data_IF_090734086794
#
_entry.id   IF_090734086794
#
_cell.length_a   1.000
_cell.length_b   1.000
_cell.length_c   1.000
_cell.angle_alpha   90.00
_cell.angle_beta   90.00
_cell.angle_gamma   90.00
#
_symmetry.space_group_name_H-M   'P 1'
#
loop_
_entity.id
_entity.type
_entity.pdbx_description
1 polymer ?
#
# COMPACT_ATOMS: atom_id res chain seq x y z
N UNK A 1 6.22 -3.57 7.89
CA UNK A 1 5.88 -2.08 7.39
C UNK A 1 5.24 -1.29 8.51
N UNK A 2 6.03 0.19 8.90
CA UNK A 2 5.65 0.73 9.81
C UNK A 2 4.61 0.95 10.32
N UNK A 3 3.68 1.14 9.25
CA UNK A 3 2.15 1.67 9.44
C UNK A 3 0.90 1.10 9.58
N UNK A 4 1.10 -0.42 8.31
CA UNK A 4 -0.22 -1.04 8.52
C UNK A 4 0.07 -2.08 9.65
N UNK A 5 -0.47 -2.04 10.38
CA UNK A 5 -0.60 -2.87 12.05
C UNK A 5 -1.08 -4.74 11.54
N UNK A 6 -2.26 -4.87 10.79
CA UNK A 6 -2.29 -5.91 10.07
C UNK A 6 -2.67 -5.88 9.08
N UNK A 7 -2.77 -7.10 8.49
CA UNK A 7 -3.56 -7.62 7.46
C UNK A 7 -4.32 -9.11 7.42
N UNK A 8 -5.11 -9.37 6.93
CA UNK A 8 -5.64 -10.69 6.95
C UNK A 8 -7.14 -10.86 5.83
N UNK A 9 -6.68 -12.02 5.09
CA UNK A 9 -7.86 -12.32 4.14
C UNK A 9 -8.76 -12.43 4.48
N UNK A 10 -10.00 -12.47 4.24
CA UNK A 10 -11.24 -12.96 4.74
C UNK A 10 -11.42 -14.52 4.13
N UNK A 11 -11.45 -15.61 4.98
CA UNK A 11 -11.76 -17.14 4.71
C UNK A 11 -12.82 -17.39 4.15
N UNK A 12 -14.12 -16.93 4.24
CA UNK A 12 -15.13 -16.87 3.38
C UNK A 12 -15.28 -16.41 2.26
N UNK A 13 -14.12 -15.04 1.86
CA UNK A 13 -14.30 -14.60 0.60
C UNK A 13 -13.32 -13.95 0.43
N UNK A 14 -12.41 -14.72 -0.33
CA UNK A 14 -10.60 -14.47 -0.83
C UNK A 14 -10.08 -13.02 -1.46
N UNK A 15 -11.37 -12.87 -2.22
CA UNK A 15 -11.05 -12.01 -3.13
C UNK A 15 -10.86 -10.09 -2.12
N UNK A 16 -11.30 -10.26 -1.14
CA UNK A 16 -11.56 -9.12 0.14
C UNK A 16 -10.06 -9.66 1.64
N UNK A 17 -9.67 -8.46 1.66
CA UNK A 17 -8.92 -8.30 2.63
C UNK A 17 -9.17 -7.06 3.61
N UNK A 18 -8.92 -7.49 4.82
CA UNK A 18 -8.81 -6.46 5.93
C UNK A 18 -7.74 -5.95 6.61
N UNK A 19 -7.93 -4.54 6.16
CA UNK A 19 -6.85 -3.67 6.64
C UNK A 19 -6.85 -3.06 8.28
N UNK A 20 -5.97 -2.87 8.93
CA UNK A 20 -6.17 -1.90 10.13
C UNK A 20 -4.69 -1.37 9.77
N UNK A 21 -4.90 0.12 10.18
CA UNK A 21 -3.90 1.29 10.24
C UNK A 21 -3.74 1.70 11.48
N UNK A 22 -2.57 1.97 12.44
CA UNK A 22 -2.54 2.20 14.09
C UNK A 22 -1.29 3.23 13.54
N UNK A 23 -1.33 4.27 14.19
CA UNK A 23 -0.43 5.71 13.84
C UNK A 23 -0.86 6.47 14.60
N UNK A 24 0.42 7.41 15.57
CA UNK A 24 0.41 8.68 16.19
C UNK A 24 0.20 9.71 15.38
N UNK A 25 -0.82 10.52 15.84
CA UNK A 25 -0.86 11.61 15.19
C UNK A 25 -1.32 13.05 16.43
N UNK A 26 -0.35 13.81 16.63
CA UNK A 26 -0.29 15.12 17.56
C UNK A 26 -0.82 14.06 18.43
N UNK A 27 -0.01 13.12 19.45
CA UNK A 27 -0.34 12.63 20.65
C UNK A 27 -1.23 11.59 20.78
N UNK A 28 -2.08 11.50 19.49
CA UNK A 28 -3.62 10.28 19.81
C UNK A 28 -2.79 9.22 18.99
N UNK A 29 -3.60 8.19 19.42
CA UNK A 29 -3.91 6.78 18.43
C UNK A 29 -4.96 6.71 18.08
N UNK A 30 -4.59 6.87 16.66
CA UNK A 30 -5.59 6.94 15.73
C UNK A 30 -5.40 5.18 15.18
N UNK A 31 -6.62 4.50 15.29
CA UNK A 31 -6.87 3.51 14.37
C UNK A 31 -7.71 3.44 13.11
N UNK A 32 -7.29 2.83 12.09
CA UNK A 32 -8.29 3.40 10.71
C UNK A 32 -8.53 1.77 10.33
N UNK A 33 -9.79 0.98 10.23
CA UNK A 33 -9.62 -0.15 9.58
C UNK A 33 -10.62 0.07 8.04
N UNK A 34 -9.95 -0.88 7.39
CA UNK A 34 -11.00 -0.91 5.95
C UNK A 34 -10.87 -2.15 5.44
N UNK A 35 -11.68 -2.72 4.62
CA UNK A 35 -11.68 -3.98 3.93
C UNK A 35 -11.97 -3.27 2.55
N UNK A 36 -10.46 -4.22 1.93
CA UNK A 36 -10.42 -4.02 0.30
C UNK A 36 -10.49 -4.92 -0.49
N UNK A 37 -10.48 -4.53 -1.86
CA UNK A 37 -11.20 -5.44 -2.69
C UNK A 37 -9.67 -5.95 -3.08
N UNK A 38 -9.33 -6.99 -2.82
CA UNK A 38 -7.75 -7.28 -3.53
C UNK A 38 -8.25 -7.87 -5.58
N UNK A 39 -7.51 -7.24 -6.52
CA UNK A 39 -8.08 -7.68 -7.54
C UNK A 39 -6.95 -8.11 -7.90
N UNK A 40 -6.71 -9.26 -8.57
CA UNK A 40 -6.03 -9.89 -10.11
C UNK A 40 -5.33 -8.98 -10.62
N UNK A 41 -3.46 -9.44 -10.50
CA UNK A 41 -2.47 -8.87 -11.06
C UNK A 41 -3.07 -8.50 -12.72
N UNK A 42 -2.95 -7.31 -13.43
CA UNK A 42 -2.65 -7.52 -14.55
C UNK A 42 -2.05 -7.61 -15.00
N UNK A 43 -1.83 -8.74 -16.13
CA UNK A 43 -0.09 -8.98 -17.07
C UNK A 43 -0.85 -8.22 -18.43
N UNK A 44 0.07 -6.81 -18.76
CA UNK A 44 -0.34 -6.96 -19.49
C UNK A 44 0.65 -6.84 -20.86
N UNK A 45 0.69 -7.07 -21.54
CA UNK A 45 1.80 -7.42 -23.05
C UNK A 45 2.88 -7.45 -22.17
N UNK A 46 3.43 -8.57 -21.29
CA UNK A 46 4.77 -8.52 -20.60
C UNK A 46 5.44 -7.10 -19.70
N UNK A 47 4.92 -6.05 -20.18
CA UNK A 47 5.46 -5.11 -19.76
C UNK A 47 5.31 -4.35 -18.54
N UNK A 48 4.11 -4.30 -17.96
CA UNK A 48 3.70 -3.87 -17.05
C UNK A 48 2.56 -4.88 -16.12
N UNK A 49 3.34 -5.02 -14.79
CA UNK A 49 2.50 -5.44 -13.88
C UNK A 49 2.05 -5.05 -12.87
N UNK A 50 0.81 -4.65 -13.04
CA UNK A 50 -0.23 -4.16 -11.74
C UNK A 50 -0.89 -4.80 -10.89
N UNK A 51 -1.22 -4.50 -9.76
CA UNK A 51 -1.82 -4.67 -8.32
C UNK A 51 -2.94 -3.44 -8.45
N UNK A 52 -4.11 -3.81 -8.25
CA UNK A 52 -5.00 -2.21 -7.89
C UNK A 52 -5.81 -2.85 -6.52
N UNK A 53 -5.89 -2.03 -5.67
CA UNK A 53 -7.40 -2.17 -4.74
C UNK A 53 -8.16 -0.88 -4.31
N UNK A 54 -9.50 -1.20 -3.84
CA UNK A 54 -10.44 -0.56 -3.58
C UNK A 54 -10.83 -0.61 -2.15
N UNK A 55 -11.30 0.41 -1.41
CA UNK A 55 -11.94 0.20 -0.29
C UNK A 55 -13.30 -0.16 -0.67
N UNK A 56 -13.90 -0.95 0.03
CA UNK A 56 -15.20 -0.97 0.24
C UNK A 56 -16.20 -0.70 1.13
N UNK A 57 -15.04 -0.45 2.52
CA UNK A 57 -16.58 0.33 3.38
C UNK A 57 -14.78 0.55 4.73
N UNK A 58 -15.25 1.26 5.62
CA UNK A 58 -14.25 2.09 6.27
C UNK A 58 -13.58 3.15 5.65
N UNK A 59 -12.29 3.16 5.66
CA UNK A 59 -11.17 4.61 5.31
C UNK A 59 -11.28 4.25 3.80
N UNK A 60 -12.28 5.35 3.00
CA UNK A 60 -12.16 6.11 1.48
C UNK A 60 -10.99 5.57 0.93
N UNK A 61 -10.05 4.43 0.22
CA UNK A 61 -9.00 4.43 -0.28
C UNK A 61 -9.20 3.71 -1.60
N UNK A 62 -8.37 4.22 -2.60
CA UNK A 62 -8.11 3.25 -3.32
C UNK A 62 -6.37 3.61 -4.15
N UNK A 63 -5.88 2.57 -4.67
CA UNK A 63 -4.40 2.67 -5.28
C UNK A 63 -4.25 1.63 -6.11
N UNK A 64 -3.35 1.64 -7.04
CA UNK A 64 -2.14 0.66 -7.75
C UNK A 64 -0.81 1.01 -7.39
N UNK A 65 -0.11 -0.57 -7.15
CA UNK A 65 1.37 -0.62 -7.70
C UNK A 65 1.28 -0.53 -9.30
N UNK A 66 2.13 -0.24 -9.95
CA UNK A 66 2.55 -0.58 -11.18
C UNK A 66 4.36 -0.78 -10.98
N UNK A 67 4.50 -1.93 -12.04
CA UNK A 67 6.29 -2.32 -11.86
C UNK A 67 6.34 -2.24 -13.75
N UNK A 68 7.44 -1.72 -13.61
CA UNK A 68 8.16 -1.27 -15.32
C UNK A 68 9.31 -1.90 -15.20
N UNK A 69 9.83 -2.96 -15.77
CA UNK A 69 10.64 -3.91 -16.13
C UNK A 69 11.78 -3.11 -16.60
N UNK A 70 12.93 -2.79 -16.06
CA UNK A 70 14.27 -1.70 -16.58
C UNK A 70 15.39 -3.15 -16.70
N UNK A 71 15.51 -3.85 -16.21
CA UNK A 71 16.09 -4.99 -16.55
C UNK A 71 16.01 -6.74 -16.41
N UNK A 72 16.30 -7.62 -16.82
CA UNK A 72 16.01 -8.59 -16.21
C UNK A 72 15.77 -8.91 -14.39
N UNK A 73 16.62 -8.49 -13.98
CA UNK A 73 17.23 -7.89 -12.65
C UNK A 73 16.50 -6.82 -11.92
N UNK A 74 16.04 -5.58 -12.79
CA UNK A 74 15.57 -4.80 -12.05
C UNK A 74 14.56 -3.82 -12.57
N UNK A 75 13.39 -3.49 -11.90
CA UNK A 75 12.51 -2.75 -12.38
C UNK A 75 12.11 -1.17 -11.58
N UNK A 76 11.33 -0.67 -12.08
CA UNK A 76 10.84 0.41 -11.79
C UNK A 76 9.66 0.33 -10.79
N UNK A 77 9.14 0.86 -9.60
CA UNK A 77 8.08 1.15 -8.79
C UNK A 77 7.29 1.92 -9.14
N UNK A 78 5.95 2.09 -9.26
CA UNK A 78 5.09 3.48 -9.49
C UNK A 78 3.67 3.31 -8.34
N UNK A 79 3.95 3.70 -7.38
CA UNK A 79 2.42 3.76 -6.42
C UNK A 79 2.10 5.13 -6.86
N UNK A 80 0.43 4.51 -6.62
CA UNK A 80 -0.78 5.55 -6.79
C UNK A 80 -2.23 5.32 -5.74
N UNK A 81 -1.76 6.23 -4.78
CA UNK A 81 -3.01 6.19 -3.98
C UNK A 81 -3.99 7.48 -3.68
N UNK A 82 -5.10 7.35 -3.79
CA UNK A 82 -5.91 8.22 -3.54
C UNK A 82 -6.84 7.93 -2.36
N UNK A 83 -7.25 8.89 -1.58
CA UNK A 83 -7.82 8.59 -0.26
C UNK A 83 -8.54 9.81 0.17
N UNK A 84 -9.53 9.78 1.18
CA UNK A 84 -10.19 10.71 1.66
C UNK A 84 -10.08 10.91 3.00
N UNK A 85 -9.83 11.86 3.42
CA UNK A 85 -9.66 12.66 5.06
C UNK A 85 -10.62 12.02 5.75
N UNK A 86 -10.76 11.30 6.48
CA UNK A 86 -11.82 11.20 7.20
C UNK A 86 -12.07 12.73 7.82
N UNK A 87 -13.51 12.26 8.54
CA UNK A 87 -14.13 14.30 8.75
C UNK A 87 -13.19 14.51 10.31
N UNK A 88 -13.27 13.52 11.09
CA UNK A 88 -12.45 14.02 12.59
C UNK A 88 -10.90 13.99 12.30
N UNK A 89 -10.59 14.07 10.96
CA UNK A 89 -9.32 14.60 10.86
C UNK A 89 -9.22 15.47 9.83
N UNK A 90 -10.06 16.14 9.17
CA UNK A 90 -10.38 17.59 8.57
C UNK A 90 -9.92 18.88 9.10
N UNK A 91 -9.67 18.99 10.46
CA UNK A 91 -8.77 20.20 11.09
C UNK A 91 -7.53 20.16 10.72
N UNK A 92 -6.89 19.09 10.56
CA UNK A 92 -5.89 18.52 9.70
C UNK A 92 -4.99 18.65 8.89
N UNK A 93 -5.96 18.95 7.99
CA UNK A 93 -5.96 18.77 6.09
C UNK A 93 -4.44 19.25 5.71
N UNK A 94 -4.42 20.14 6.43
CA UNK A 94 -2.72 20.68 5.71
C UNK A 94 -1.29 20.21 5.98
N UNK A 95 -1.72 19.71 7.72
CA UNK A 95 -0.46 19.10 7.83
C UNK A 95 -0.59 17.57 7.34
N UNK A 96 -1.66 17.34 6.86
CA UNK A 96 -1.77 15.46 6.81
C UNK A 96 -1.47 15.35 5.95
N UNK A 97 -1.40 15.85 4.17
CA UNK A 97 -0.77 15.52 3.26
C UNK A 97 0.72 15.05 2.93
N UNK A 98 1.48 16.42 3.66
CA UNK A 98 3.00 16.00 3.74
C UNK A 98 3.26 14.55 4.57
N UNK A 99 2.23 15.01 5.55
CA UNK A 99 3.11 13.71 6.43
C UNK A 99 2.38 12.31 5.96
N UNK A 100 1.00 12.42 5.22
CA UNK A 100 0.83 10.92 4.63
C UNK A 100 1.81 10.63 3.18
N UNK A 101 2.00 11.87 2.18
CA UNK A 101 3.17 11.57 1.40
C UNK A 101 4.49 11.13 2.07
N UNK A 102 5.16 11.25 3.31
CA UNK A 102 6.24 10.84 3.84
C UNK A 102 5.86 9.37 4.43
N UNK A 103 4.45 9.01 4.99
CA UNK A 103 4.28 7.66 5.27
C UNK A 103 4.73 7.01 4.14
N UNK A 104 3.80 7.16 3.09
CA UNK A 104 3.59 6.39 1.63
C UNK A 104 5.31 5.92 1.39
N UNK A 105 6.02 7.20 1.12
CA UNK A 105 7.42 7.38 0.20
C UNK A 105 8.18 6.30 1.63
N UNK A 106 8.42 5.98 2.87
CA UNK A 106 8.96 5.40 3.76
C UNK A 106 8.43 3.97 3.43
N UNK A 107 7.26 3.57 3.29
CA UNK A 107 6.88 2.41 2.50
C UNK A 107 7.44 1.60 1.92
N UNK A 108 7.25 2.64 0.61
CA UNK A 108 8.33 2.05 -0.87
C UNK A 108 9.67 2.18 -0.33
N UNK A 109 10.11 3.13 0.12
CA UNK A 109 11.81 2.52 0.65
C UNK A 109 11.87 1.21 1.56
N UNK A 110 11.45 1.12 2.14
CA UNK A 110 11.50 -0.32 2.90
C UNK A 110 10.90 -1.23 2.16
N UNK A 111 10.08 -1.27 1.16
CA UNK A 111 9.75 -2.64 -0.04
C UNK A 111 10.84 -2.86 -0.55
N UNK A 112 11.30 -1.54 -1.35
CA UNK A 112 12.82 -1.55 -1.89
C UNK A 112 13.96 -2.50 -1.52
N UNK A 113 14.36 -1.67 -0.05
CA UNK A 113 14.95 -2.75 0.69
C UNK A 113 14.94 -3.74 0.86
N UNK A 114 13.79 -4.69 1.32
CA UNK A 114 13.21 -5.64 1.69
C UNK A 114 13.26 -6.34 0.07
N UNK A 115 12.64 -6.06 -1.08
CA UNK A 115 12.97 -6.90 -2.06
C UNK A 115 14.62 -7.13 -2.69
N UNK A 116 14.98 -6.25 -2.51
CA UNK A 116 16.25 -5.99 -2.93
C UNK A 116 17.53 -7.36 -1.78
N UNK A 117 17.05 -7.13 -0.70
CA UNK A 117 17.44 -8.17 -0.01
C UNK A 117 17.10 -9.58 -0.13
N UNK A 118 15.50 -9.83 -0.32
CA UNK A 118 15.20 -11.09 -0.77
C UNK A 118 15.56 -11.74 -1.87
N UNK A 119 15.88 -10.95 -3.21
CA UNK A 119 16.33 -11.37 -4.45
C UNK A 119 17.75 -11.56 -4.18
N UNK A 120 18.87 -11.31 -3.40
CA UNK A 120 20.16 -11.85 -2.85
C UNK A 120 20.22 -12.66 -2.19
N UNK A 121 19.38 -13.43 -1.53
CA UNK A 121 18.94 -14.76 -0.87
C UNK A 121 18.32 -15.75 -1.69
N UNK A 122 18.29 -15.27 -3.30
CA UNK A 122 17.68 -16.09 -3.85
C UNK A 122 18.94 -16.56 -4.85
N UNK A 123 19.38 -17.78 -5.06
CA UNK A 123 20.30 -18.85 -5.38
C UNK A 123 19.95 -17.94 -6.98
N UNK A 124 20.50 -17.46 -7.88
CA UNK A 124 21.05 -17.44 -9.04
C UNK A 124 21.34 -18.61 -9.69
N UNK A 125 20.44 -18.66 -10.97
CA UNK A 125 20.26 -20.00 -12.13
C UNK A 125 21.97 -19.93 -12.13
#
# INVERSE_FOLDING_TARGET
>A
MPFISSTWILEYKPDLSRWSLKYEVFGRNVELSWLARNMTPIVRNQKIHWLHWRSLVGLPNRGAVRFFPKSPSSCIVQLTVEYEIPEILAQLNQALKPFMEGLLLKGIESFVAYAKERNSNIPQP
#
